data_IF_733886453210
#
_entry.id   IF_733886453210
#
_cell.length_a   1.000
_cell.length_b   1.000
_cell.length_c   1.000
_cell.angle_alpha   90.00
_cell.angle_beta   90.00
_cell.angle_gamma   90.00
#
_symmetry.space_group_name_H-M   'P 1'
#
loop_
_entity.id
_entity.type
_entity.pdbx_description
1 polymer ?
#
# COMPACT_ATOMS: atom_id res chain seq x y z
N UNK A 1 0.78 74.11 -5.26
CA UNK A 1 0.78 73.14 -4.10
C UNK A 1 0.08 72.03 -4.42
N UNK A 2 0.72 70.73 -4.13
CA UNK A 2 0.59 69.48 -4.26
C UNK A 2 0.28 68.98 -2.82
N UNK A 3 -1.20 68.68 -2.19
CA UNK A 3 -1.74 68.17 -1.40
C UNK A 3 -0.72 66.91 -0.68
N UNK A 4 -0.48 66.71 0.39
CA UNK A 4 0.33 65.43 0.69
C UNK A 4 -1.54 64.92 1.26
N UNK A 5 -1.45 63.39 0.09
CA UNK A 5 -2.48 62.46 1.14
C UNK A 5 -1.74 61.30 2.22
N UNK A 6 -1.53 62.51 3.40
CA UNK A 6 -1.38 61.63 4.28
C UNK A 6 -2.73 61.44 5.13
N UNK A 7 -3.47 60.62 4.92
CA UNK A 7 -4.74 59.87 5.26
C UNK A 7 -4.71 58.51 5.35
N UNK A 8 -4.17 58.34 6.84
CA UNK A 8 -4.64 56.23 6.98
C UNK A 8 -5.56 56.34 6.67
N UNK A 9 -6.36 54.98 5.59
CA UNK A 9 -7.48 54.67 5.64
C UNK A 9 -8.45 53.33 6.32
N UNK A 10 -9.09 53.86 6.17
CA UNK A 10 -10.42 53.02 7.67
C UNK A 10 -9.85 51.64 7.38
N UNK A 11 -9.24 50.96 6.70
CA UNK A 11 -9.11 49.57 6.07
C UNK A 11 -7.80 49.51 6.32
N UNK A 12 -6.91 50.26 7.26
CA UNK A 12 -5.29 49.74 7.67
C UNK A 12 -5.88 49.17 9.17
N UNK A 13 -7.07 50.22 9.95
CA UNK A 13 -7.03 49.47 11.35
C UNK A 13 -7.70 48.23 11.31
N UNK A 14 -7.11 47.34 12.44
CA UNK A 14 -7.36 45.67 12.49
C UNK A 14 -9.09 45.83 12.93
N UNK A 15 -9.53 46.75 13.62
CA UNK A 15 -10.59 46.49 14.42
C UNK A 15 -11.83 46.08 13.07
N UNK A 16 -11.72 46.76 12.10
CA UNK A 16 -12.94 46.84 10.97
C UNK A 16 -12.94 45.53 9.97
N UNK A 17 -11.60 44.76 9.78
CA UNK A 17 -10.79 44.06 8.81
C UNK A 17 -11.84 42.32 8.65
N UNK A 18 -12.20 42.32 7.83
CA UNK A 18 -12.60 40.68 7.51
C UNK A 18 -11.40 40.00 7.56
N UNK A 19 -11.76 38.38 8.23
CA UNK A 19 -10.65 37.74 8.23
C UNK A 19 -10.37 37.10 6.68
N UNK A 20 -10.75 37.54 6.11
CA UNK A 20 -9.84 37.16 4.17
C UNK A 20 -8.82 38.02 4.29
N UNK A 21 -9.22 39.56 4.80
CA UNK A 21 -8.55 40.43 3.87
C UNK A 21 -7.46 40.75 5.89
N UNK A 22 -7.43 40.12 6.54
CA UNK A 22 -6.32 39.96 7.39
C UNK A 22 -5.16 39.11 7.25
N UNK A 23 -5.43 38.02 6.89
CA UNK A 23 -5.11 37.30 5.90
C UNK A 23 -4.15 37.32 4.87
N UNK A 24 -4.67 38.06 3.72
CA UNK A 24 -3.97 38.79 2.75
C UNK A 24 -3.15 40.07 3.20
N UNK A 25 -3.16 40.34 4.26
CA UNK A 25 -2.33 41.83 4.59
C UNK A 25 -1.48 41.56 5.12
N UNK A 26 -1.31 40.11 5.99
CA UNK A 26 -0.26 39.48 6.45
C UNK A 26 0.40 39.19 5.38
N UNK A 27 -0.06 38.53 4.27
CA UNK A 27 0.97 37.94 3.06
C UNK A 27 1.31 38.79 2.58
N UNK A 28 0.79 39.97 2.25
CA UNK A 28 1.49 41.42 1.76
C UNK A 28 2.85 41.73 2.38
N UNK A 29 2.27 41.68 3.94
CA UNK A 29 4.14 42.11 5.17
C UNK A 29 4.70 40.83 4.93
N UNK A 30 4.41 40.10 4.65
CA UNK A 30 5.74 38.98 4.94
C UNK A 30 6.90 39.37 4.39
N UNK A 31 7.48 39.71 3.19
CA UNK A 31 8.68 39.81 2.37
C UNK A 31 9.70 40.99 3.13
N UNK A 32 8.54 42.14 3.93
CA UNK A 32 9.19 43.13 4.92
C UNK A 32 9.49 42.51 6.34
N UNK A 33 8.84 41.74 6.32
CA UNK A 33 9.23 41.09 7.73
C UNK A 33 10.11 39.84 8.00
N UNK A 34 10.41 39.54 7.58
CA UNK A 34 11.41 38.05 6.96
C UNK A 34 12.28 39.07 6.38
N UNK A 35 12.50 40.32 5.69
CA UNK A 35 13.64 40.72 5.45
C UNK A 35 13.93 41.84 6.92
N UNK A 36 13.45 42.00 8.11
CA UNK A 36 13.67 42.59 9.07
C UNK A 36 14.13 41.24 10.14
N UNK A 37 13.65 40.49 9.83
CA UNK A 37 14.13 38.78 10.78
C UNK A 37 15.35 38.43 10.22
N UNK A 38 15.62 38.65 9.05
CA UNK A 38 16.77 38.31 8.23
C UNK A 38 18.03 39.46 8.87
N UNK A 39 17.66 40.93 8.88
CA UNK A 39 18.61 41.52 9.85
C UNK A 39 18.42 41.42 10.91
N UNK A 40 17.27 41.17 11.86
CA UNK A 40 17.78 40.64 13.42
C UNK A 40 18.53 39.36 13.48
N UNK A 41 18.39 38.29 12.67
CA UNK A 41 19.42 36.84 13.01
C UNK A 41 21.12 37.34 12.88
N UNK A 42 21.33 38.28 11.48
CA UNK A 42 22.52 38.88 11.64
C UNK A 42 23.17 39.56 12.41
N UNK A 43 22.19 40.58 13.37
CA UNK A 43 22.88 40.90 14.47
C UNK A 43 23.47 39.84 15.98
N UNK A 44 22.40 38.69 15.96
CA UNK A 44 22.54 38.03 16.53
C UNK A 44 23.48 36.72 15.61
N UNK A 45 24.43 36.88 15.17
CA UNK A 45 25.02 35.63 14.60
C UNK A 45 25.42 34.62 15.29
N UNK A 46 25.96 34.37 16.71
CA UNK A 46 25.79 33.24 17.32
C UNK A 46 24.83 32.49 17.84
N UNK A 47 23.60 33.11 18.17
CA UNK A 47 22.70 31.98 18.33
C UNK A 47 21.65 31.79 17.11
N UNK A 48 21.56 32.32 16.15
CA UNK A 48 21.40 32.16 14.92
C UNK A 48 22.04 30.87 14.43
N UNK A 49 23.54 31.16 14.38
CA UNK A 49 24.27 29.97 13.89
C UNK A 49 23.66 28.09 14.53
N UNK A 50 23.78 28.50 15.62
CA UNK A 50 22.97 27.18 16.14
C UNK A 50 21.86 26.25 16.03
N UNK A 51 20.87 27.25 16.17
CA UNK A 51 19.59 27.22 15.70
C UNK A 51 19.76 26.38 14.04
N UNK A 52 19.99 27.55 12.64
CA UNK A 52 20.53 26.84 11.60
C UNK A 52 21.45 24.77 11.81
N UNK A 53 22.28 25.21 12.40
CA UNK A 53 22.98 23.88 12.49
C UNK A 53 22.61 22.81 13.21
N UNK A 54 21.42 22.65 14.45
CA UNK A 54 20.65 21.91 14.78
C UNK A 54 19.47 21.45 13.85
N UNK A 55 18.81 22.13 13.05
CA UNK A 55 18.03 22.07 12.49
C UNK A 55 18.44 21.51 11.26
N UNK A 56 20.06 21.61 10.78
CA UNK A 56 20.40 21.15 9.43
C UNK A 56 20.92 19.83 9.86
N UNK A 57 21.40 19.38 11.38
CA UNK A 57 21.97 18.08 11.26
C UNK A 57 20.72 17.04 11.57
N UNK A 58 19.07 17.74 12.76
CA UNK A 58 18.12 17.11 12.56
C UNK A 58 17.10 16.63 11.08
N UNK A 59 17.51 17.55 10.65
CA UNK A 59 16.94 17.24 9.50
C UNK A 59 17.72 15.67 8.27
N UNK A 60 18.85 16.22 8.63
CA UNK A 60 20.32 15.20 7.83
C UNK A 60 19.94 13.82 8.46
N UNK A 61 20.00 13.78 10.07
CA UNK A 61 19.35 12.49 10.33
C UNK A 61 18.36 12.01 10.57
N UNK A 62 17.05 12.46 10.29
CA UNK A 62 15.69 12.02 9.78
C UNK A 62 15.86 11.54 8.42
N UNK A 63 16.73 12.39 7.74
CA UNK A 63 16.73 11.69 5.93
C UNK A 63 17.10 10.64 5.80
N UNK A 64 17.98 10.34 6.93
CA UNK A 64 19.05 9.01 6.58
C UNK A 64 19.04 8.03 7.05
N UNK A 65 17.96 8.19 8.54
CA UNK A 65 17.23 6.99 8.93
C UNK A 65 16.16 6.12 8.43
N UNK A 66 15.29 7.24 7.34
CA UNK A 66 14.39 7.43 6.36
C UNK A 66 14.91 6.07 5.33
N UNK A 67 15.91 6.76 4.72
CA UNK A 67 16.41 6.16 3.46
C UNK A 67 17.11 5.05 3.72
N UNK A 68 17.99 4.57 4.49
CA UNK A 68 17.80 3.21 5.27
C UNK A 68 17.27 2.34 5.51
N UNK A 69 15.86 2.25 6.08
CA UNK A 69 14.66 1.65 6.25
C UNK A 69 13.89 1.04 5.45
N UNK A 70 13.89 2.46 3.77
CA UNK A 70 13.49 1.93 2.85
C UNK A 70 14.36 1.69 1.73
N UNK A 71 15.36 1.46 1.97
CA UNK A 71 16.43 0.32 1.22
C UNK A 71 16.70 -0.37 1.96
N UNK A 72 16.41 -0.79 3.20
CA UNK A 72 16.30 -2.39 3.74
C UNK A 72 15.20 -2.72 3.01
N UNK A 73 14.05 -2.05 3.45
CA UNK A 73 12.57 -2.98 2.63
C UNK A 73 12.71 -3.33 1.37
N UNK A 74 13.09 -2.81 0.65
CA UNK A 74 13.15 -3.02 -0.18
C UNK A 74 14.24 -3.48 -0.95
N UNK A 75 14.90 -4.29 -0.18
CA UNK A 75 16.08 -5.23 -0.32
C UNK A 75 15.80 -6.84 0.16
N UNK A 76 14.55 -6.60 1.47
CA UNK A 76 14.00 -7.63 1.63
C UNK A 76 12.70 -7.89 0.67
N UNK A 77 12.52 -6.95 0.37
CA UNK A 77 10.96 -7.52 -0.69
C UNK A 77 11.95 -8.11 -2.27
N UNK A 78 12.82 -7.96 -2.31
CA UNK A 78 13.40 -8.48 -3.23
C UNK A 78 14.26 -9.44 -3.08
N UNK A 79 14.69 -10.00 -2.05
CA UNK A 79 14.74 -11.18 -1.22
C UNK A 79 13.53 -12.39 -1.23
N UNK A 80 12.76 -11.42 -0.52
CA UNK A 80 11.74 -12.49 -0.34
C UNK A 80 11.21 -13.00 -2.31
N UNK A 81 10.77 -12.07 -3.41
CA UNK A 81 10.34 -12.24 -3.91
C UNK A 81 11.63 -12.90 -5.18
N UNK A 82 12.95 -13.48 -4.96
CA UNK A 82 13.98 -14.16 -5.20
C UNK A 82 14.15 -15.42 -4.51
N UNK A 83 13.47 -15.47 -3.58
CA UNK A 83 13.36 -16.84 -2.74
C UNK A 83 11.89 -17.21 -3.27
N UNK A 84 10.95 -16.67 -3.84
CA UNK A 84 9.91 -17.49 -4.38
C UNK A 84 9.72 -17.57 -5.65
N UNK A 85 9.69 -18.52 -6.37
CA UNK A 85 8.93 -19.05 -7.68
C UNK A 85 7.78 -19.04 -8.13
N UNK A 86 7.13 -18.31 -7.76
CA UNK A 86 5.94 -17.85 -8.14
C UNK A 86 5.84 -16.49 -8.22
N UNK A 87 5.84 -15.84 -10.04
CA UNK A 87 5.96 -14.80 -10.11
C UNK A 87 4.15 -13.75 -10.04
N UNK A 88 3.68 -14.91 -10.63
CA UNK A 88 1.73 -14.36 -9.96
C UNK A 88 0.92 -15.34 -9.45
N UNK A 89 -0.10 -15.66 -9.09
CA UNK A 89 -1.15 -16.69 -8.28
C UNK A 89 -2.59 -16.14 -8.98
N UNK A 90 -2.89 -16.80 -9.41
CA UNK A 90 -4.84 -16.68 -9.52
C UNK A 90 -5.83 -17.37 -9.38
N UNK A 91 -5.89 -16.99 -8.26
CA UNK A 91 -7.27 -18.19 -7.71
C UNK A 91 -9.02 -17.19 -8.62
N UNK A 92 -9.91 -18.59 -8.67
CA UNK A 92 -10.76 -18.40 -8.86
C UNK A 92 -11.60 -17.79 -7.59
N UNK A 93 -12.24 -16.88 -8.26
CA UNK A 93 -13.14 -15.90 -7.31
C UNK A 93 -14.72 -16.94 -6.48
N UNK A 94 -14.69 -16.42 -5.68
CA UNK A 94 -16.62 -16.82 -4.89
C UNK A 94 -17.26 -16.94 -6.34
N UNK A 95 -18.50 -17.94 -6.49
CA UNK A 95 -19.38 -18.18 -7.62
C UNK A 95 -20.14 -16.95 -6.95
N UNK A 96 -20.62 -16.14 -7.97
CA UNK A 96 -21.55 -15.04 -8.33
C UNK A 96 -22.69 -15.66 -8.22
N UNK A 97 -23.33 -15.75 -7.07
CA UNK A 97 -24.94 -15.84 -6.87
C UNK A 97 -25.24 -17.69 -6.56
N UNK A 98 -26.24 -17.73 -6.26
CA UNK A 98 -26.96 -19.22 -6.61
C UNK A 98 -27.51 -19.46 -7.70
N UNK A 99 -27.19 -20.59 -8.20
CA UNK A 99 -27.53 -20.94 -9.90
C UNK A 99 -26.46 -20.57 -10.80
N UNK A 100 -25.56 -20.04 -10.79
CA UNK A 100 -24.59 -19.71 -11.69
C UNK A 100 -23.42 -20.53 -11.66
N UNK A 101 -23.33 -21.19 -13.21
CA UNK A 101 -22.02 -21.66 -13.16
C UNK A 101 -20.95 -21.25 -13.14
N UNK A 102 -20.46 -20.43 -12.26
CA UNK A 102 -19.21 -19.75 -12.54
C UNK A 102 -17.85 -20.27 -12.84
N UNK A 103 -17.97 -21.51 -12.52
CA UNK A 103 -16.61 -22.21 -11.97
C UNK A 103 -16.91 -23.30 -13.68
N UNK A 104 -15.62 -23.48 -14.11
CA UNK A 104 -15.35 -24.43 -15.33
C UNK A 104 -14.46 -25.60 -14.54
N UNK A 105 -15.69 -26.76 -14.39
CA UNK A 105 -14.93 -28.29 -14.00
C UNK A 105 -14.31 -28.42 -15.56
N UNK A 106 -14.14 -28.11 -16.48
CA UNK A 106 -12.98 -28.66 -17.42
C UNK A 106 -11.67 -27.92 -17.32
N UNK A 107 -11.29 -29.22 -17.15
CA UNK A 107 -9.71 -28.67 -16.94
C UNK A 107 -8.71 -28.60 -18.07
N UNK A 108 -9.55 -28.59 -19.33
CA UNK A 108 -9.13 -28.02 -20.75
C UNK A 108 -9.04 -26.26 -20.57
N UNK A 109 -10.12 -26.24 -20.69
CA UNK A 109 -9.90 -24.67 -20.12
C UNK A 109 -9.12 -24.20 -18.96
N UNK A 110 -8.92 -24.51 -18.00
CA UNK A 110 -8.06 -23.96 -17.08
C UNK A 110 -6.58 -23.94 -17.88
N UNK A 111 -6.28 -24.85 -18.43
CA UNK A 111 -4.84 -25.06 -18.77
C UNK A 111 -4.55 -23.93 -20.34
N UNK A 112 -5.40 -23.37 -20.95
CA UNK A 112 -6.21 -22.93 -21.95
C UNK A 112 -5.59 -21.24 -21.38
N UNK A 113 -6.23 -20.67 -20.37
CA UNK A 113 -5.79 -19.53 -19.47
C UNK A 113 -4.58 -19.53 -19.13
N UNK A 114 -3.49 -20.58 -18.86
CA UNK A 114 -2.24 -20.71 -18.81
C UNK A 114 -1.50 -20.42 -20.03
N UNK A 115 -1.91 -20.71 -20.98
CA UNK A 115 -1.52 -20.85 -22.21
C UNK A 115 -1.89 -19.12 -23.21
N UNK A 116 -3.07 -18.47 -22.36
CA UNK A 116 -3.75 -17.28 -22.98
C UNK A 116 -2.33 -16.40 -22.10
N UNK A 117 -2.09 -16.31 -20.63
CA UNK A 117 -1.33 -15.49 -19.91
C UNK A 117 0.17 -15.92 -20.12
N UNK A 118 0.78 -16.86 -20.57
CA UNK A 118 1.92 -17.24 -21.75
C UNK A 118 1.61 -16.12 -22.66
N UNK A 119 1.08 -16.39 -23.32
CA UNK A 119 1.27 -15.92 -25.35
C UNK A 119 0.87 -13.94 -24.93
N UNK A 120 0.25 -13.58 -24.19
CA UNK A 120 0.11 -12.54 -23.76
C UNK A 120 0.85 -11.20 -22.69
N UNK A 121 2.16 -12.45 -21.88
CA UNK A 121 2.64 -11.29 -21.08
C UNK A 121 3.84 -12.57 -20.99
N UNK A 122 4.83 -11.80 -21.73
CA UNK A 122 6.13 -11.94 -22.05
C UNK A 122 7.07 -12.65 -20.88
N UNK A 123 6.78 -12.08 -19.90
CA UNK A 123 7.95 -12.09 -18.44
C UNK A 123 6.74 -13.81 -17.75
N UNK A 124 6.23 -14.37 -18.06
CA UNK A 124 6.04 -15.73 -17.48
C UNK A 124 6.46 -16.80 -18.25
N UNK A 125 7.60 -17.78 -18.31
CA UNK A 125 8.36 -18.14 -18.16
C UNK A 125 7.84 -19.58 -18.67
N UNK A 126 6.95 -19.85 -17.58
CA UNK A 126 6.34 -21.36 -16.65
C UNK A 126 5.19 -20.84 -16.09
N UNK A 127 4.08 -21.90 -16.62
CA UNK A 127 2.24 -21.84 -15.99
C UNK A 127 2.48 -23.27 -15.32
N UNK A 128 2.33 -23.24 -14.11
CA UNK A 128 1.83 -24.63 -13.01
C UNK A 128 0.48 -24.49 -12.62
N UNK A 129 -0.34 -25.38 -13.02
CA UNK A 129 -1.85 -25.50 -12.58
C UNK A 129 -1.23 -25.92 -11.26
N UNK A 130 -2.04 -25.62 -9.83
CA UNK A 130 -2.00 -26.45 -8.58
C UNK A 130 -3.30 -27.28 -8.80
N UNK A 131 -3.89 -28.11 -8.70
CA UNK A 131 -5.38 -28.60 -8.58
C UNK A 131 -5.19 -28.86 -6.86
N UNK A 132 -6.17 -28.67 -6.16
CA UNK A 132 -6.51 -29.47 -5.17
C UNK A 132 -6.33 -28.08 -3.76
N UNK A 133 -6.05 -27.35 -3.68
CA UNK A 133 -6.26 -26.47 -2.83
C UNK A 133 -7.89 -25.71 -2.86
N UNK A 134 -8.89 -25.32 -1.57
CA UNK A 134 -9.46 -24.72 -1.50
C UNK A 134 -9.07 -23.25 -1.54
N UNK A 135 -9.82 -22.14 -2.41
CA UNK A 135 -9.53 -20.89 -2.83
C UNK A 135 -9.83 -20.32 -1.16
N UNK A 136 -8.98 -19.50 -0.70
CA UNK A 136 -9.15 -18.40 0.59
C UNK A 136 -9.99 -17.48 0.37
N UNK A 137 -11.24 -17.15 0.47
CA UNK A 137 -11.64 -15.91 -0.26
C UNK A 137 -11.60 -15.27 1.28
N UNK A 138 -10.84 -14.62 1.74
CA UNK A 138 -11.14 -13.04 2.60
C UNK A 138 -11.65 -12.15 1.98
N UNK A 139 -12.84 -11.86 2.31
CA UNK A 139 -14.19 -10.91 1.86
C UNK A 139 -14.11 -9.57 2.78
N UNK A 140 -12.76 -9.67 3.61
CA UNK A 140 -12.23 -8.39 4.62
C UNK A 140 -10.81 -7.89 4.78
N UNK A 141 -10.69 -6.67 4.83
CA UNK A 141 -9.81 -6.68 5.43
C UNK A 141 -8.60 -6.55 6.99
N UNK A 142 -9.31 -7.37 7.76
CA UNK A 142 -9.06 -7.77 8.88
C UNK A 142 -9.75 -9.09 9.12
N UNK A 143 -9.90 -10.34 8.01
CA UNK A 143 -10.91 -11.39 8.32
C UNK A 143 -9.22 -12.75 8.30
N UNK A 144 -9.17 -13.33 9.70
CA UNK A 144 -7.91 -14.57 9.88
C UNK A 144 -8.02 -15.75 8.77
N UNK A 145 -8.82 -15.59 8.01
CA UNK A 145 -9.07 -16.91 7.43
C UNK A 145 -8.26 -16.77 6.12
N UNK A 146 -7.54 -15.48 6.00
CA UNK A 146 -6.45 -15.72 5.33
C UNK A 146 -4.98 -16.44 5.70
N UNK A 147 -5.09 -16.75 6.95
CA UNK A 147 -3.69 -17.57 7.71
C UNK A 147 -4.11 -18.79 8.07
N UNK A 148 -5.62 -19.70 7.48
CA UNK A 148 -5.98 -21.03 7.76
C UNK A 148 -6.49 -21.54 6.39
N UNK A 149 -5.11 -21.79 5.63
CA UNK A 149 -5.60 -22.32 4.23
C UNK A 149 -6.09 -24.20 5.02
N UNK A 150 -7.29 -24.36 4.79
CA UNK A 150 -7.62 -25.74 4.50
C UNK A 150 -7.41 -26.19 3.33
N UNK A 151 -6.77 -27.67 4.00
CA UNK A 151 -6.08 -29.07 2.90
C UNK A 151 -7.45 -29.29 2.30
N UNK A 152 -7.65 -29.49 1.41
CA UNK A 152 -8.57 -30.29 0.41
C UNK A 152 -8.84 -31.61 1.20
N UNK A 153 -10.51 -31.41 1.24
CA UNK A 153 -10.89 -32.63 1.85
C UNK A 153 -10.84 -33.74 1.00
N UNK A 154 -10.60 -35.09 0.68
CA UNK A 154 -10.40 -35.61 -0.14
C UNK A 154 -11.58 -36.74 0.21
N UNK A 155 -12.72 -36.66 -0.22
CA UNK A 155 -13.72 -37.78 -0.09
C UNK A 155 -13.82 -39.24 -0.21
N UNK A 156 -13.12 -39.70 -1.08
CA UNK A 156 -12.91 -40.59 -1.96
C UNK A 156 -11.89 -41.02 -2.73
N UNK A 157 -11.14 -42.30 -2.80
CA UNK A 157 -9.90 -42.86 -3.56
C UNK A 157 -11.14 -43.66 -4.69
N UNK A 158 -11.16 -43.94 -5.68
CA UNK A 158 -11.51 -45.19 -6.36
C UNK A 158 -10.36 -45.60 -7.14
N UNK A 159 -9.93 -46.95 -7.17
CA UNK A 159 -8.48 -47.79 -7.56
C UNK A 159 -8.68 -48.90 -7.89
N UNK A 160 -8.27 -49.37 -9.67
CA UNK A 160 -8.91 -50.37 -10.21
C UNK A 160 -7.86 -51.36 -9.93
N UNK A 161 -6.65 -51.06 -9.81
CA UNK A 161 -5.33 -51.96 -9.58
C UNK A 161 -5.39 -52.07 -7.94
N UNK A 162 -5.63 -51.36 -6.71
CA UNK A 162 -4.79 -51.91 -5.71
C UNK A 162 -6.13 -52.39 -4.72
N UNK A 163 -6.21 -53.35 -4.37
CA UNK A 163 -7.68 -53.66 -3.52
C UNK A 163 -7.48 -52.83 -2.06
N UNK A 164 -6.55 -52.38 -1.44
CA UNK A 164 -6.20 -52.10 -0.02
C UNK A 164 -6.67 -50.95 0.23
N UNK A 165 -7.10 -49.91 -1.11
CA UNK A 165 -7.82 -48.41 -1.09
C UNK A 165 -9.46 -48.59 -1.29
N UNK A 166 -10.08 -49.36 -1.15
CA UNK A 166 -11.36 -50.26 -1.35
C UNK A 166 -12.21 -50.02 -0.06
N UNK A 167 -11.44 -49.67 1.16
CA UNK A 167 -12.26 -49.58 2.16
C UNK A 167 -11.12 -48.21 3.48
N UNK A 168 -10.86 -47.16 2.63
CA UNK A 168 -10.40 -46.52 3.06
C UNK A 168 -11.09 -45.00 3.46
N UNK A 169 -11.57 -44.79 4.62
CA UNK A 169 -12.82 -43.26 5.04
C UNK A 169 -11.45 -41.93 5.49
N UNK A 170 -11.76 -41.20 5.11
CA UNK A 170 -10.99 -39.33 5.26
C UNK A 170 -11.75 -38.54 5.99
N UNK A 171 -11.68 -38.76 7.35
CA UNK A 171 -12.23 -37.68 8.05
C UNK A 171 -11.45 -36.92 8.45
N UNK A 172 -12.39 -35.40 8.84
CA UNK A 172 -11.40 -34.06 8.69
C UNK A 172 -12.23 -33.43 9.61
N UNK A 173 -12.08 -33.66 10.53
CA UNK A 173 -12.63 -32.99 12.53
C UNK A 173 -12.45 -31.16 12.12
N UNK A 174 -11.37 -30.60 11.58
CA UNK A 174 -11.14 -29.62 11.42
C UNK A 174 -12.14 -28.52 10.18
N UNK A 175 -12.75 -29.47 9.43
CA UNK A 175 -13.59 -28.74 8.68
C UNK A 175 -14.83 -28.88 9.05
N UNK A 176 -15.40 -29.41 10.38
CA UNK A 176 -16.72 -29.19 10.65
C UNK A 176 -16.98 -28.08 11.54
N UNK A 177 -16.00 -26.96 12.03
CA UNK A 177 -16.44 -26.41 12.95
C UNK A 177 -16.17 -25.42 12.26
N UNK A 178 -15.97 -25.04 11.04
CA UNK A 178 -15.92 -23.66 9.98
C UNK A 178 -17.45 -23.35 9.62
#
# INVERSE_FOLDING_TARGET
>A
MSERQDGLKETDFTIGRSRMNRAMHRVSELPSRLRLAGQGAWRGKERGLAVIAGVFLASLVITTVLAYGVGLSQLFFEESLKSEPIDAKIEYARTPVENASGWSNNTTTMVEVCDELRNEFSQFNDCTLVLGRQGIHSGGLFNFDFVVAQPLEMRAITDDANPLWSNVSFDYPEAEEA
#
